data_IF_893956843628
#
_entry.id   IF_893956843628
#
_cell.length_a   1.000
_cell.length_b   1.000
_cell.length_c   1.000
_cell.angle_alpha   90.00
_cell.angle_beta   90.00
_cell.angle_gamma   90.00
#
_symmetry.space_group_name_H-M   'P 1'
#
loop_
_entity.id
_entity.type
_entity.pdbx_description
1 polymer ?
#
# COMPACT_ATOMS: atom_id res chain seq x y z
N UNK A 1 1.47 -1.03 -38.58
CA UNK A 1 1.62 -2.54 -37.52
C UNK A 1 2.02 -1.51 -36.09
N UNK A 2 1.50 -1.02 -35.66
CA UNK A 2 2.11 -0.75 -34.14
C UNK A 2 2.80 -1.80 -32.93
N UNK A 3 3.55 -1.58 -33.03
CA UNK A 3 4.33 -2.87 -32.23
C UNK A 3 3.77 -2.73 -30.60
N UNK A 4 2.84 -3.60 -30.41
CA UNK A 4 2.41 -3.82 -29.41
C UNK A 4 3.63 -4.36 -28.17
N UNK A 5 4.10 -2.98 -27.98
CA UNK A 5 5.43 -2.87 -26.81
C UNK A 5 4.59 -3.41 -25.45
N UNK A 6 4.79 -4.65 -25.27
CA UNK A 6 4.10 -4.87 -23.79
C UNK A 6 4.75 -3.91 -22.57
N UNK A 7 3.78 -3.36 -21.61
CA UNK A 7 4.10 -2.47 -20.59
C UNK A 7 5.17 -2.66 -19.76
N UNK A 8 6.26 -1.82 -19.92
CA UNK A 8 8.05 -1.87 -19.00
C UNK A 8 7.79 -2.84 -17.82
N UNK A 9 6.85 -2.36 -16.75
CA UNK A 9 6.20 -3.05 -15.66
C UNK A 9 5.55 -3.85 -16.20
N UNK A 10 5.56 -4.75 -15.35
CA UNK A 10 4.89 -6.19 -14.78
C UNK A 10 4.53 -6.16 -13.54
N UNK A 11 3.54 -6.15 -13.12
CA UNK A 11 3.28 -6.82 -11.09
C UNK A 11 2.42 -7.74 -11.16
N UNK A 12 3.41 -8.76 -10.23
CA UNK A 12 3.02 -10.07 -10.05
C UNK A 12 2.10 -10.00 -8.49
N UNK A 13 0.74 -10.32 -8.33
CA UNK A 13 0.29 -10.26 -7.01
C UNK A 13 -1.03 -11.54 -7.75
N UNK A 14 -1.40 -11.45 -6.21
CA UNK A 14 -2.88 -12.50 -6.24
C UNK A 14 -4.15 -11.67 -6.82
N UNK A 15 -4.92 -12.43 -7.54
CA UNK A 15 -5.86 -11.90 -8.65
C UNK A 15 -7.01 -10.77 -7.27
N UNK A 16 -8.14 -10.63 -7.70
CA UNK A 16 -9.27 -10.12 -6.83
C UNK A 16 -9.28 -9.61 -6.17
N UNK A 17 -8.20 -9.14 -5.31
CA UNK A 17 -7.86 -8.51 -4.09
C UNK A 17 -6.97 -6.89 -3.98
N UNK A 18 -7.50 -6.12 -3.23
CA UNK A 18 -5.97 -5.07 -3.45
C UNK A 18 -4.76 -5.39 -2.51
N UNK A 19 -5.00 -5.89 -1.42
CA UNK A 19 -3.86 -6.26 -0.90
C UNK A 19 -2.49 -5.26 -1.00
N UNK A 20 -1.39 -6.11 -0.85
CA UNK A 20 -0.11 -5.52 -0.64
C UNK A 20 0.54 -4.59 -2.25
N UNK A 21 0.01 -5.23 -2.68
CA UNK A 21 0.12 -4.69 -4.22
C UNK A 21 -0.66 -3.21 -4.58
N UNK A 22 -1.46 -3.39 -3.60
CA UNK A 22 -2.49 -1.74 -3.98
C UNK A 22 -1.62 -0.56 -3.95
N UNK A 23 -0.83 -0.61 -3.05
CA UNK A 23 0.27 0.55 -2.81
C UNK A 23 1.16 0.38 -3.91
N UNK A 24 1.33 -0.24 -4.75
CA UNK A 24 2.07 0.12 -5.89
C UNK A 24 1.08 -0.33 -7.20
N UNK A 25 0.05 -0.46 -7.28
CA UNK A 25 -0.44 -0.39 -8.16
C UNK A 25 -1.41 1.35 -7.97
N UNK A 26 -1.84 1.69 -7.04
CA UNK A 26 -1.80 3.56 -6.63
C UNK A 26 -0.50 4.60 -7.12
N UNK A 27 0.57 3.70 -7.56
CA UNK A 27 1.56 4.62 -7.71
C UNK A 27 1.96 4.57 -9.13
N UNK A 28 1.56 3.74 -9.63
CA UNK A 28 1.31 3.43 -11.21
C UNK A 28 -0.01 4.75 -12.15
N UNK A 29 -0.83 4.25 -10.98
CA UNK A 29 -2.33 5.00 -11.34
C UNK A 29 -2.10 6.47 -10.92
N UNK A 30 -1.72 6.75 -10.05
CA UNK A 30 -1.30 8.23 -9.73
C UNK A 30 -0.59 9.09 -10.60
N UNK A 31 0.39 8.33 -11.27
CA UNK A 31 1.01 9.09 -12.30
C UNK A 31 0.86 8.44 -13.99
N UNK A 32 -0.33 8.43 -14.21
CA UNK A 32 -0.40 7.38 -15.46
C UNK A 32 0.25 6.32 -15.96
N UNK A 33 0.91 5.58 -15.39
CA UNK A 33 1.88 4.74 -16.16
C UNK A 33 1.81 3.96 -16.44
N UNK A 34 1.96 3.51 -17.24
CA UNK A 34 1.39 2.02 -18.10
C UNK A 34 2.03 0.92 -17.31
N UNK A 35 1.25 -0.18 -17.38
CA UNK A 35 1.32 -1.69 -16.27
C UNK A 35 0.88 -2.59 -16.12
N UNK A 36 1.49 -3.90 -16.80
CA UNK A 36 0.72 -4.90 -16.81
C UNK A 36 0.31 -5.60 -14.96
N UNK A 37 -1.14 -5.42 -14.54
CA UNK A 37 -1.20 -5.77 -13.70
C UNK A 37 -1.81 -7.68 -13.60
N UNK A 38 -0.68 -8.86 -14.01
CA UNK A 38 -0.35 -9.97 -14.78
C UNK A 38 -1.99 -10.85 -14.24
N UNK A 39 -1.85 -11.21 -12.93
CA UNK A 39 -2.85 -12.02 -12.06
C UNK A 39 -4.45 -11.86 -12.89
N UNK A 40 -4.37 -10.31 -12.75
CA UNK A 40 -6.03 -10.06 -13.31
C UNK A 40 -6.08 -10.19 -14.58
N UNK A 41 -5.28 -9.87 -15.85
CA UNK A 41 -5.42 -9.62 -17.45
C UNK A 41 -5.12 -10.58 -17.77
N UNK A 42 -4.53 -11.94 -17.02
CA UNK A 42 -4.23 -13.40 -18.31
C UNK A 42 -4.71 -14.33 -17.41
N UNK A 43 -5.24 -14.97 -18.31
CA UNK A 43 -6.10 -16.30 -17.71
C UNK A 43 -5.28 -17.04 -16.97
N UNK A 44 -4.19 -17.45 -17.28
CA UNK A 44 -2.87 -18.51 -16.68
C UNK A 44 -2.25 -17.12 -15.89
N UNK A 45 -2.37 -15.70 -15.42
CA UNK A 45 -1.29 -14.92 -14.90
C UNK A 45 -0.89 -15.10 -13.49
N UNK A 46 -2.25 -15.76 -13.01
CA UNK A 46 -2.01 -16.11 -11.55
C UNK A 46 -1.09 -17.51 -11.59
N UNK A 47 -1.20 -18.85 -12.49
CA UNK A 47 -0.13 -19.59 -12.51
C UNK A 47 1.21 -19.09 -12.68
N UNK A 48 1.86 -17.81 -13.25
CA UNK A 48 2.79 -17.34 -13.56
C UNK A 48 3.44 -16.55 -11.83
N UNK A 49 2.84 -16.36 -11.77
CA UNK A 49 2.97 -15.53 -10.00
C UNK A 49 3.06 -16.53 -8.87
N UNK A 50 2.20 -17.65 -8.58
CA UNK A 50 2.40 -18.52 -8.20
C UNK A 50 3.97 -19.32 -8.15
N UNK A 51 4.51 -19.83 -9.74
CA UNK A 51 5.58 -20.44 -10.20
C UNK A 51 6.75 -19.19 -9.28
N UNK A 52 6.76 -18.50 -9.92
CA UNK A 52 7.75 -17.08 -9.62
C UNK A 52 7.97 -16.87 -8.09
N UNK A 53 6.55 -16.20 -7.29
CA UNK A 53 6.68 -15.76 -6.49
C UNK A 53 6.66 -16.97 -5.14
N UNK A 54 6.07 -17.66 -4.70
CA UNK A 54 5.61 -18.60 -3.96
C UNK A 54 6.05 -20.11 -3.86
N UNK A 55 6.90 -20.56 -4.80
CA UNK A 55 8.04 -21.63 -4.86
C UNK A 55 9.26 -21.36 -3.56
N UNK A 56 8.87 -22.78 -2.87
CA UNK A 56 9.74 -22.50 -1.43
C UNK A 56 11.11 -23.17 -1.90
N UNK A 57 11.12 -23.59 -2.62
CA UNK A 57 12.70 -24.31 -3.72
C UNK A 57 13.23 -23.65 -4.56
N UNK A 58 12.50 -22.88 -4.69
CA UNK A 58 13.30 -21.98 -5.44
C UNK A 58 14.41 -21.53 -5.44
N UNK A 59 15.54 -21.52 -6.13
CA UNK A 59 17.19 -20.58 -6.10
C UNK A 59 17.25 -19.49 -6.35
N UNK A 60 16.57 -19.26 -7.91
CA UNK A 60 16.08 -18.14 -8.53
C UNK A 60 14.74 -18.13 -9.12
N UNK A 61 14.32 -16.70 -9.24
CA UNK A 61 13.06 -16.50 -9.98
C UNK A 61 13.14 -15.82 -11.47
N UNK A 62 12.49 -15.84 -12.01
CA UNK A 62 12.38 -15.40 -13.26
C UNK A 62 14.26 -14.98 -14.18
N UNK A 63 14.79 -16.25 -14.58
CA UNK A 63 16.05 -16.20 -14.86
C UNK A 63 17.54 -16.06 -13.50
N UNK A 64 17.69 -15.46 -13.47
CA UNK A 64 19.00 -15.46 -12.17
C UNK A 64 18.91 -14.06 -11.84
N UNK A 65 17.80 -13.78 -11.56
CA UNK A 65 16.90 -12.87 -10.27
C UNK A 65 16.79 -13.77 -9.00
N UNK A 66 17.24 -13.12 -7.40
CA UNK A 66 17.27 -13.84 -6.46
C UNK A 66 15.58 -14.38 -6.25
N UNK A 67 15.71 -15.55 -5.55
CA UNK A 67 14.21 -16.04 -5.21
C UNK A 67 13.13 -14.82 -4.40
N UNK A 68 12.15 -14.81 -4.66
CA UNK A 68 11.07 -13.84 -4.15
C UNK A 68 10.47 -14.54 -2.81
N UNK A 69 10.38 -13.97 -1.78
CA UNK A 69 9.82 -14.53 -0.47
C UNK A 69 8.37 -15.00 -0.71
N UNK A 70 7.64 -14.08 -1.28
CA UNK A 70 6.15 -13.64 -1.32
C UNK A 70 5.93 -12.43 -2.09
N UNK A 71 4.42 -12.54 -2.80
CA UNK A 71 3.85 -11.69 -3.78
C UNK A 71 3.53 -10.27 -2.98
N UNK A 72 4.16 -9.23 -3.30
CA UNK A 72 4.09 -8.74 -4.47
C UNK A 72 5.79 -8.48 -5.10
N UNK A 73 5.96 -8.83 -6.60
CA UNK A 73 7.01 -8.70 -7.01
C UNK A 73 6.59 -8.16 -8.33
N UNK A 74 7.78 -6.74 -8.87
CA UNK A 74 7.77 -6.20 -10.29
C UNK A 74 8.37 -6.73 -10.80
N UNK A 75 8.03 -6.85 -12.12
CA UNK A 75 9.34 -7.19 -13.63
C UNK A 75 9.48 -5.81 -14.00
N UNK A 76 10.35 -5.82 -14.60
CA UNK A 76 10.90 -4.72 -14.98
C UNK A 76 11.70 -4.74 -16.51
N UNK A 77 11.05 -4.63 -17.50
CA UNK A 77 11.47 -5.32 -18.68
C UNK A 77 13.13 -4.57 -19.09
N UNK A 78 14.19 -5.25 -19.37
CA UNK A 78 15.74 -4.97 -19.58
C UNK A 78 16.44 -4.14 -18.99
N UNK A 79 15.99 -4.13 -17.79
CA UNK A 79 16.87 -3.66 -16.20
C UNK A 79 17.40 -4.58 -15.39
N UNK A 80 17.87 -5.99 -15.54
CA UNK A 80 18.04 -6.98 -14.96
C UNK A 80 19.78 -6.91 -15.79
N UNK A 81 20.47 -7.82 -14.84
CA UNK A 81 21.68 -7.48 -15.51
C UNK A 81 21.74 -8.85 -16.62
N UNK A 82 22.55 -8.73 -17.44
CA UNK A 82 23.10 -8.15 -18.77
C UNK A 82 22.04 -8.08 -19.37
N UNK A 83 21.20 -6.97 -19.11
CA UNK A 83 20.01 -6.57 -20.10
C UNK A 83 18.68 -7.43 -20.23
N UNK A 84 18.72 -8.78 -19.46
CA UNK A 84 17.67 -9.12 -18.47
C UNK A 84 16.28 -8.44 -18.00
N UNK A 85 15.20 -9.53 -17.79
CA UNK A 85 14.59 -8.58 -16.74
C UNK A 85 14.96 -8.87 -15.20
N UNK A 86 14.52 -7.27 -14.71
CA UNK A 86 14.72 -7.27 -13.25
C UNK A 86 13.94 -7.59 -12.46
N UNK A 87 13.71 -8.53 -11.46
CA UNK A 87 13.08 -8.65 -10.26
C UNK A 87 12.99 -8.52 -8.77
N UNK A 88 12.34 -7.36 -8.60
CA UNK A 88 11.84 -6.38 -7.45
C UNK A 88 11.33 -7.15 -6.70
N UNK A 89 11.16 -7.68 -5.49
CA UNK A 89 10.13 -7.91 -4.79
C UNK A 89 9.94 -7.10 -3.30
N UNK A 90 9.22 -7.25 -2.34
CA UNK A 90 8.59 -6.22 -1.12
C UNK A 90 8.18 -4.93 -1.13
N UNK A 91 7.18 -4.79 -1.06
CA UNK A 91 6.38 -3.50 -1.18
C UNK A 91 7.24 -2.15 -1.25
N UNK A 92 7.54 -2.18 0.26
CA UNK A 92 8.55 -1.04 0.20
C UNK A 92 9.47 -0.71 -0.41
N UNK A 93 10.29 -1.73 -1.05
CA UNK A 93 11.60 -1.82 -1.79
C UNK A 93 10.88 -1.42 -3.20
N UNK A 94 10.29 -2.24 -3.86
CA UNK A 94 9.10 -1.59 -5.02
C UNK A 94 9.14 -0.35 -5.49
N UNK A 95 8.76 0.56 -3.99
CA UNK A 95 8.00 1.63 -3.73
C UNK A 95 9.40 2.78 -3.84
N UNK A 96 10.33 2.00 -3.29
CA UNK A 96 11.59 3.08 -3.32
C UNK A 96 12.13 2.72 -4.42
N UNK A 97 12.47 2.11 -5.44
CA UNK A 97 12.41 1.64 -6.75
C UNK A 97 11.90 3.10 -7.63
N UNK A 98 10.44 2.71 -7.37
CA UNK A 98 9.63 3.39 -8.30
C UNK A 98 9.62 4.61 -8.05
N UNK A 99 9.89 4.99 -6.60
CA UNK A 99 9.28 6.73 -6.49
C UNK A 99 10.33 7.68 -6.95
N UNK A 100 11.71 7.33 -7.10
CA UNK A 100 12.31 8.54 -8.44
C UNK A 100 11.93 8.47 -9.53
N UNK A 101 11.56 7.05 -10.26
CA UNK A 101 11.44 7.19 -11.57
C UNK A 101 9.95 7.68 -12.17
N UNK A 102 9.17 7.39 -11.23
CA UNK A 102 7.86 8.17 -11.34
C UNK A 102 7.18 9.18 -11.10
N UNK A 103 8.52 10.03 -9.92
CA UNK A 103 8.29 11.43 -9.67
C UNK A 103 7.62 11.78 -8.27
N UNK A 104 7.28 10.37 -7.89
CA UNK A 104 6.14 10.21 -6.18
C UNK A 104 7.20 10.51 -4.92
N UNK A 105 8.67 11.03 -5.34
CA UNK A 105 9.57 10.97 -4.37
C UNK A 105 9.93 12.68 -4.20
N UNK A 106 10.31 13.04 -2.71
CA UNK A 106 11.17 14.27 -2.24
C UNK A 106 12.15 15.15 -2.96
N UNK A 107 12.34 16.09 -2.92
CA UNK A 107 13.13 16.72 -3.72
C UNK A 107 14.92 16.27 -3.19
N UNK A 108 15.12 16.59 -2.33
CA UNK A 108 16.61 16.06 -1.93
C UNK A 108 16.58 14.72 -0.99
N UNK A 109 17.85 14.16 -1.08
CA UNK A 109 18.29 12.86 -0.46
C UNK A 109 17.46 12.95 0.95
N UNK A 110 17.46 13.94 2.21
CA UNK A 110 16.59 13.78 3.17
C UNK A 110 15.39 13.69 2.79
N UNK A 111 14.73 14.58 2.27
CA UNK A 111 13.29 13.74 1.95
C UNK A 111 12.97 12.64 1.31
N UNK A 112 13.73 11.76 0.62
CA UNK A 112 13.68 10.66 -0.07
C UNK A 112 13.56 9.64 1.27
N UNK A 113 14.72 9.82 2.20
CA UNK A 113 14.69 8.76 3.35
C UNK A 113 13.46 9.27 4.41
N UNK A 114 12.61 10.19 4.76
CA UNK A 114 11.66 10.45 5.34
C UNK A 114 10.65 9.75 4.67
N UNK A 115 10.47 10.19 3.08
CA UNK A 115 9.63 9.66 2.26
C UNK A 115 9.32 7.55 2.77
N UNK A 116 10.47 7.25 3.06
CA UNK A 116 10.65 5.94 2.96
C UNK A 116 10.55 5.26 4.13
N UNK A 117 10.93 6.20 5.01
CA UNK A 117 10.64 5.96 6.39
C UNK A 117 8.98 5.98 7.02
N UNK A 118 7.97 6.87 6.81
CA UNK A 118 6.73 6.83 6.26
C UNK A 118 5.89 5.70 5.52
N UNK A 119 6.48 5.30 4.57
CA UNK A 119 6.26 4.66 4.06
C UNK A 119 5.94 2.93 4.72
N UNK A 120 7.31 2.82 5.39
CA UNK A 120 7.72 1.50 6.53
C UNK A 120 7.07 1.64 7.39
N UNK A 121 6.16 2.55 8.03
CA UNK A 121 5.63 2.58 9.35
C UNK A 121 4.12 2.50 9.27
N UNK A 122 4.27 3.06 7.67
CA UNK A 122 2.53 2.98 7.56
C UNK A 122 1.95 1.08 6.45
N UNK A 123 3.05 0.86 6.23
CA UNK A 123 3.32 -0.91 6.22
C UNK A 123 3.47 -1.80 6.97
N UNK A 124 3.87 -1.15 8.50
CA UNK A 124 3.76 -1.63 9.96
C UNK A 124 2.43 -1.62 10.38
N UNK A 125 1.91 -0.53 10.22
CA UNK A 125 0.40 -0.22 10.74
C UNK A 125 -0.55 -1.28 9.87
N UNK A 126 -0.26 -1.51 8.39
CA UNK A 126 -1.20 -2.18 7.37
C UNK A 126 -1.23 -4.16 7.68
N UNK A 127 -0.03 -4.38 8.71
CA UNK A 127 0.61 -5.24 9.08
C UNK A 127 -0.37 -5.89 10.39
N UNK A 128 0.17 -4.62 11.12
CA UNK A 128 -1.08 -4.90 12.82
C UNK A 128 -2.42 -4.90 12.31
N UNK A 129 -2.87 -4.84 11.16
CA UNK A 129 -4.57 -4.69 10.99
C UNK A 129 -4.56 -5.85 10.02
N UNK A 130 -3.80 -6.43 9.54
CA UNK A 130 -4.05 -7.59 9.00
C UNK A 130 -4.25 -8.86 10.27
N UNK A 131 -3.07 -8.69 11.47
CA UNK A 131 -2.85 -9.67 12.80
C UNK A 131 -4.08 -9.51 13.59
N UNK A 132 -4.99 -8.58 13.22
CA UNK A 132 -6.13 -8.13 14.04
C UNK A 132 -7.19 -9.65 13.79
N UNK A 133 -7.18 -10.08 12.94
CA UNK A 133 -8.27 -10.91 12.40
C UNK A 133 -7.24 -12.55 12.23
N UNK A 134 -5.77 -12.26 12.14
CA UNK A 134 -5.09 -13.57 12.43
C UNK A 134 -4.13 -13.25 13.26
N UNK A 135 -3.87 -13.59 14.49
CA UNK A 135 -3.00 -12.96 15.67
C UNK A 135 -2.59 -14.37 16.12
N UNK A 136 -2.83 -15.68 15.82
CA UNK A 136 -2.05 -16.65 16.07
C UNK A 136 -1.35 -17.15 14.90
N UNK A 137 -2.21 -17.32 13.67
CA UNK A 137 -1.50 -18.06 12.61
C UNK A 137 -1.88 -17.38 11.26
N UNK A 138 -1.33 -16.82 10.44
CA UNK A 138 -1.64 -16.06 9.00
C UNK A 138 -2.53 -17.27 8.36
N UNK A 139 -2.21 -18.20 8.41
CA UNK A 139 -2.58 -19.52 7.29
C UNK A 139 -3.95 -19.90 8.14
N UNK A 140 -4.48 -19.78 9.51
CA UNK A 140 -5.42 -20.18 9.91
C UNK A 140 -6.86 -19.66 9.52
N UNK A 141 -7.89 -20.28 10.03
CA UNK A 141 -9.20 -19.61 9.57
C UNK A 141 -9.39 -18.26 10.64
N UNK A 142 -10.24 -17.44 10.08
CA UNK A 142 -10.65 -16.47 11.21
C UNK A 142 -11.28 -16.66 12.27
N UNK A 143 -12.40 -17.91 12.47
CA UNK A 143 -12.64 -18.66 13.28
C UNK A 143 -12.29 -19.36 14.32
N UNK A 144 -11.33 -19.80 13.51
CA UNK A 144 -10.38 -20.91 14.70
C UNK A 144 -9.68 -20.10 15.53
N UNK A 145 -9.50 -18.78 15.51
CA UNK A 145 -8.79 -17.94 16.68
C UNK A 145 -9.39 -16.15 16.63
N UNK A 146 -10.75 -16.22 16.83
CA UNK A 146 -11.43 -15.09 17.51
C UNK A 146 -11.70 -14.92 18.31
N UNK A 147 -11.48 -15.50 19.38
CA UNK A 147 -11.41 -14.97 20.79
C UNK A 147 -9.92 -14.45 20.55
N UNK A 148 -8.66 -14.48 20.27
CA UNK A 148 -7.08 -14.07 20.45
C UNK A 148 -7.95 -12.81 19.59
N UNK A 149 -8.61 -12.85 18.56
CA UNK A 149 -8.96 -11.61 17.41
C UNK A 149 -9.44 -10.49 18.35
N UNK A 150 -10.56 -11.19 19.68
CA UNK A 150 -11.00 -9.98 19.84
C UNK A 150 -10.12 -9.26 20.86
N UNK A 151 -9.29 -9.89 21.88
CA UNK A 151 -8.03 -9.13 22.65
C UNK A 151 -6.83 -8.56 21.65
N UNK A 152 -6.61 -8.90 20.80
CA UNK A 152 -5.77 -8.20 19.73
C UNK A 152 -6.30 -6.82 19.00
N UNK A 153 -7.23 -7.23 18.42
CA UNK A 153 -8.27 -6.11 18.19
C UNK A 153 -8.50 -4.81 19.22
N UNK A 154 -9.08 -5.47 20.25
CA UNK A 154 -9.18 -4.30 21.73
C UNK A 154 -7.43 -3.22 21.61
N UNK A 155 -6.74 -4.49 21.68
CA UNK A 155 -5.32 -3.79 22.03
C UNK A 155 -4.98 -2.21 21.02
N UNK A 156 -5.28 -2.91 19.90
CA UNK A 156 -4.62 -2.61 18.67
C UNK A 156 -5.82 -1.25 18.94
N UNK A 157 -7.03 -1.41 18.64
CA UNK A 157 -8.17 0.26 18.78
C UNK A 157 -7.36 0.90 20.07
N UNK A 158 -7.35 0.70 20.99
CA UNK A 158 -7.03 1.32 22.06
C UNK A 158 -5.34 1.68 21.86
N UNK A 159 -4.47 1.15 21.87
CA UNK A 159 -3.18 1.69 22.37
C UNK A 159 -2.53 1.75 20.68
N UNK A 160 -2.77 0.91 19.90
CA UNK A 160 -1.69 0.95 18.53
C UNK A 160 -1.79 2.36 17.36
N UNK A 161 -3.13 1.49 17.05
CA UNK A 161 -4.02 2.81 16.26
C UNK A 161 -3.90 4.03 16.10
N UNK A 162 -4.15 4.58 17.73
CA UNK A 162 -4.21 5.99 17.99
C UNK A 162 -2.51 6.38 17.92
N UNK A 163 -1.60 5.16 18.47
CA UNK A 163 0.17 6.18 18.12
C UNK A 163 0.46 6.51 16.86
N UNK A 164 0.04 5.49 16.07
CA UNK A 164 0.09 5.48 14.30
C UNK A 164 -0.50 6.48 13.85
N UNK A 165 -1.80 7.16 13.66
CA UNK A 165 -2.53 8.20 13.78
C UNK A 165 -2.05 9.02 13.85
N UNK A 166 -1.47 9.59 15.00
CA UNK A 166 -1.24 10.54 16.13
C UNK A 166 0.35 10.69 15.24
N UNK A 167 1.43 9.45 14.77
CA UNK A 167 2.65 9.20 13.93
C UNK A 167 2.00 10.55 12.42
N UNK A 168 1.32 10.23 11.89
CA UNK A 168 0.86 10.49 10.59
C UNK A 168 0.36 11.68 10.85
N UNK A 169 -0.50 12.27 11.55
CA UNK A 169 -0.89 13.53 11.69
C UNK A 169 0.22 14.92 12.25
N UNK A 170 1.21 13.98 13.31
CA UNK A 170 2.31 14.90 13.64
C UNK A 170 3.32 15.46 12.50
N UNK A 171 3.58 14.32 11.27
CA UNK A 171 4.45 14.58 10.11
C UNK A 171 3.52 15.68 9.35
N UNK A 172 2.08 15.71 9.15
CA UNK A 172 1.43 16.47 8.33
C UNK A 172 2.29 18.00 9.00
N UNK A 173 1.66 18.12 10.22
CA UNK A 173 1.82 19.12 10.76
C UNK A 173 3.10 19.65 11.22
N UNK A 174 4.35 19.06 11.06
CA UNK A 174 6.08 19.12 11.06
C UNK A 174 5.93 19.79 9.42
N UNK A 175 5.50 19.06 8.52
CA UNK A 175 5.66 19.44 7.18
C UNK A 175 5.05 20.56 6.67
N UNK A 176 4.09 21.09 7.39
CA UNK A 176 3.08 22.23 7.54
C UNK A 176 4.07 23.46 8.01
N UNK A 177 4.86 23.29 9.18
CA UNK A 177 5.61 23.95 9.43
C UNK A 177 7.09 24.32 8.69
N UNK A 178 7.27 23.37 8.14
CA UNK A 178 8.56 23.51 7.01
C UNK A 178 8.24 24.64 5.87
N UNK A 179 6.92 24.03 5.71
CA UNK A 179 6.51 25.09 4.22
C UNK A 179 6.03 26.62 4.14
N UNK A 180 6.50 27.21 5.01
CA UNK A 180 6.44 28.42 5.69
C UNK A 180 4.99 29.18 4.67
N UNK A 181 3.74 28.78 5.08
CA UNK A 181 2.96 29.44 4.15
C UNK A 181 2.58 29.15 2.78
N UNK A 182 2.92 27.79 2.21
CA UNK A 182 2.13 27.24 1.08
C UNK A 182 0.94 26.79 1.09
N UNK A 183 -0.16 27.01 -0.37
CA UNK A 183 -1.17 26.36 -0.39
C UNK A 183 -1.41 25.08 -0.29
N UNK A 184 -0.44 24.40 0.11
CA UNK A 184 -1.15 23.00 0.07
C UNK A 184 -0.91 22.30 1.74
N UNK A 185 -1.68 23.17 2.71
CA UNK A 185 -0.94 23.07 4.09
C UNK A 185 -2.19 21.22 4.37
N UNK A 186 -1.37 20.73 4.86
CA UNK A 186 -2.41 19.29 5.52
C UNK A 186 -2.65 18.11 3.80
N UNK A 187 -1.82 18.36 3.03
CA UNK A 187 -1.78 17.85 1.93
C UNK A 187 -0.74 16.87 1.45
N UNK A 188 0.03 16.97 2.07
CA UNK A 188 1.29 15.97 1.72
C UNK A 188 1.86 15.61 3.22
N UNK A 189 2.64 14.41 3.69
CA UNK A 189 3.63 13.87 4.61
C UNK A 189 4.90 14.69 4.60
N UNK A 190 5.39 15.08 3.54
CA UNK A 190 6.79 15.09 3.13
C UNK A 190 6.98 16.34 1.79
N UNK A 191 7.42 16.89 1.85
CA UNK A 191 7.59 18.09 0.60
C UNK A 191 6.51 18.21 0.35
N UNK A 192 6.37 19.49 -0.90
CA UNK A 192 4.84 19.78 -1.26
C UNK A 192 4.28 19.55 -2.54
N UNK A 193 4.65 17.99 -3.12
CA UNK A 193 3.90 17.31 -4.11
C UNK A 193 3.84 15.86 -3.24
N UNK A 194 2.84 15.30 -4.03
CA UNK A 194 2.34 14.36 -3.85
C UNK A 194 3.59 12.91 -4.13
N UNK A 195 3.41 12.27 -3.06
CA UNK A 195 4.86 11.09 -3.15
C UNK A 195 3.76 9.68 -2.51
N UNK A 196 5.00 8.57 -2.59
CA UNK A 196 4.43 7.33 -2.08
C UNK A 196 4.45 7.39 -0.68
N UNK A 197 5.15 8.15 0.31
CA UNK A 197 4.32 8.17 1.86
C UNK A 197 2.88 8.42 1.50
N UNK A 198 2.38 9.59 0.70
CA UNK A 198 0.79 9.97 0.70
C UNK A 198 0.00 9.09 0.19
N UNK A 199 0.28 8.31 -0.66
CA UNK A 199 -0.53 7.12 -1.49
C UNK A 199 -0.53 5.91 -0.71
N UNK A 200 0.40 5.15 0.17
CA UNK A 200 0.77 4.07 1.01
C UNK A 200 -0.08 4.41 2.55
N UNK A 201 -0.20 5.79 3.13
CA UNK A 201 -0.75 6.09 4.14
C UNK A 201 -2.38 6.43 3.99
N UNK A 202 -2.91 6.86 3.00
CA UNK A 202 -3.70 7.18 2.41
C UNK A 202 -4.50 5.89 1.95
N UNK A 203 -3.56 4.75 1.14
CA UNK A 203 -4.53 3.14 1.15
C UNK A 203 -4.62 2.65 2.86
N UNK A 204 -3.67 2.97 3.42
CA UNK A 204 -3.88 1.97 4.71
C UNK A 204 -5.39 2.86 5.78
N UNK A 205 -5.52 4.10 5.52
CA UNK A 205 -6.16 4.86 5.83
C UNK A 205 -7.79 4.40 5.24
N UNK A 206 -8.12 4.46 3.86
CA UNK A 206 -9.03 3.39 3.19
C UNK A 206 -9.60 2.41 3.71
N UNK A 207 -8.28 1.76 4.00
CA UNK A 207 -8.65 0.38 4.12
C UNK A 207 -9.40 -0.14 6.12
N UNK A 208 -8.57 0.99 6.48
CA UNK A 208 -9.09 0.95 7.72
C UNK A 208 -10.72 1.52 7.64
N UNK A 209 -11.17 2.22 7.59
CA UNK A 209 -12.52 3.16 7.58
C UNK A 209 -13.54 2.29 6.54
N UNK A 210 -12.57 1.11 5.82
CA UNK A 210 -13.49 -0.58 5.73
C UNK A 210 -13.52 -1.06 7.02
N UNK A 211 -12.29 -1.48 7.14
CA UNK A 211 -12.49 -2.51 8.36
C UNK A 211 -13.14 -2.06 10.01
N UNK A 212 -13.11 -0.89 10.68
CA UNK A 212 -13.16 -0.13 11.48
C UNK A 212 -13.57 0.82 10.78
N UNK A 213 -15.13 0.62 10.53
CA UNK A 213 -15.71 2.44 10.11
C UNK A 213 -15.80 3.72 11.47
N UNK A 214 -16.81 2.24 12.76
CA UNK A 214 -17.01 2.92 14.07
C UNK A 214 -15.96 3.66 14.96
N UNK A 215 -14.46 2.82 14.88
CA UNK A 215 -13.77 3.20 15.14
C UNK A 215 -12.93 4.54 14.41
N UNK A 216 -12.65 4.57 13.36
CA UNK A 216 -12.21 5.40 12.57
C UNK A 216 -13.38 6.49 12.44
N UNK A 217 -14.49 6.67 12.95
CA UNK A 217 -15.27 8.06 12.76
C UNK A 217 -15.17 8.63 14.17
N UNK A 218 -15.32 7.96 14.93
CA UNK A 218 -15.05 7.99 16.42
C UNK A 218 -13.95 8.79 16.85
N UNK A 219 -12.38 8.47 16.37
CA UNK A 219 -11.31 9.30 15.93
C UNK A 219 -11.01 10.01 15.25
N UNK A 220 -11.59 11.14 14.23
CA UNK A 220 -11.58 12.04 13.37
C UNK A 220 -11.86 13.18 13.85
N UNK A 221 -11.97 13.27 15.39
CA UNK A 221 -11.79 14.30 16.24
C UNK A 221 -10.67 14.51 17.17
N UNK A 222 -10.18 13.43 17.09
CA UNK A 222 -8.93 13.25 17.53
C UNK A 222 -7.99 14.00 16.17
N UNK A 223 -7.66 13.40 15.13
CA UNK A 223 -6.85 13.29 14.36
C UNK A 223 -8.01 14.21 12.75
N UNK A 224 -8.17 15.27 12.97
CA UNK A 224 -8.65 15.90 11.90
C UNK A 224 -8.05 15.85 10.50
N UNK A 225 -6.68 17.09 10.87
CA UNK A 225 -6.29 17.06 9.44
C UNK A 225 -6.07 15.75 8.66
N UNK A 226 -5.52 14.76 9.74
CA UNK A 226 -4.83 13.22 8.98
C UNK A 226 -6.35 12.90 8.25
N UNK A 227 -7.53 12.52 9.03
CA UNK A 227 -8.77 11.88 8.53
C UNK A 227 -9.55 12.91 8.17
N UNK A 228 -9.36 13.99 7.72
CA UNK A 228 -10.23 14.91 7.62
C UNK A 228 -10.13 15.79 5.75
N UNK A 229 -8.76 16.47 6.35
CA UNK A 229 -7.91 16.96 4.76
C UNK A 229 -6.97 16.40 4.40
N UNK A 230 -6.58 14.99 4.92
CA UNK A 230 -4.82 14.50 4.29
C UNK A 230 -6.22 13.63 3.74
N UNK A 231 -6.75 13.11 3.80
CA UNK A 231 -7.43 11.68 3.35
C UNK A 231 -8.63 12.06 2.22
N UNK A 232 -9.13 13.00 2.43
CA UNK A 232 -9.78 13.48 1.36
C UNK A 232 -8.99 14.57 -0.09
N UNK A 233 -7.80 14.72 0.50
CA UNK A 233 -7.00 15.89 -0.69
C UNK A 233 -6.59 14.69 -1.67
N UNK A 234 -5.66 13.40 -1.20
CA UNK A 234 -5.12 12.56 -2.18
C UNK A 234 -6.34 11.68 -2.93
N UNK A 235 -7.98 12.13 -2.28
CA UNK A 235 -8.90 11.20 -3.50
C UNK A 235 -8.80 12.21 -4.35
N UNK A 236 -8.72 13.60 -4.91
CA UNK A 236 -8.58 14.85 -5.47
C UNK A 236 -7.50 14.75 -6.84
N UNK A 237 -5.89 14.01 -6.02
CA UNK A 237 -5.25 14.02 -7.17
C UNK A 237 -5.24 13.10 -8.62
N UNK A 238 -5.05 14.37 -9.61
CA UNK A 238 -5.10 14.10 -11.31
C UNK A 238 -4.45 12.39 -11.43
N UNK A 239 -5.03 11.53 -10.99
CA UNK A 239 -4.64 10.05 -11.78
C UNK A 239 -5.86 9.06 -10.53
N UNK A 240 -5.50 9.81 -9.07
CA UNK A 240 -6.45 8.80 -8.04
C UNK A 240 -7.74 8.69 -7.82
N UNK A 241 -8.38 10.10 -9.05
CA UNK A 241 -10.31 9.87 -8.73
C UNK A 241 -10.63 8.78 -9.82
N UNK A 242 -10.32 9.14 -10.61
CA UNK A 242 -10.43 8.09 -12.30
C UNK A 242 -10.19 6.72 -11.78
N UNK A 243 -8.95 6.64 -10.95
CA UNK A 243 -8.79 4.81 -10.46
C UNK A 243 -9.33 4.42 -9.66
N UNK A 244 -9.91 5.16 -8.43
CA UNK A 244 -10.86 4.57 -7.37
C UNK A 244 -12.17 4.55 -7.51
N UNK A 245 -13.02 4.93 -8.80
CA UNK A 245 -13.76 5.03 -9.55
C UNK A 245 -13.95 4.00 -10.49
N UNK A 246 -12.86 3.29 -11.04
CA UNK A 246 -12.78 2.22 -11.99
C UNK A 246 -13.14 0.80 -11.80
N UNK A 247 -13.27 -0.07 -12.46
CA UNK A 247 -13.50 -1.67 -12.32
C UNK A 247 -11.76 -1.85 -11.98
N UNK A 248 -10.61 -1.49 -12.15
CA UNK A 248 -8.92 -1.59 -11.81
C UNK A 248 -8.72 -1.41 -9.96
N UNK A 249 -9.94 -0.60 -9.63
CA UNK A 249 -10.37 -0.55 -8.48
C UNK A 249 -10.71 -1.35 -7.22
N UNK A 250 -10.14 -2.43 -7.06
CA UNK A 250 -10.53 -3.89 -6.26
C UNK A 250 -11.42 -3.27 -5.18
N UNK A 251 -12.50 -4.33 -5.02
CA UNK A 251 -13.08 -4.09 -3.36
C UNK A 251 -12.85 -4.65 -2.48
N UNK A 252 -12.44 -4.02 -1.06
CA UNK A 252 -12.32 -4.79 -0.30
C UNK A 252 -12.88 -6.19 0.21
N UNK A 253 -12.52 -6.82 0.77
CA UNK A 253 -12.86 -8.42 0.47
C UNK A 253 -12.01 -9.25 1.80
N UNK A 254 -11.90 -11.05 1.23
CA UNK A 254 -11.25 -11.66 2.67
C UNK A 254 -9.46 -11.21 2.14
N UNK A 255 -9.07 -10.14 2.06
CA UNK A 255 -7.31 -9.60 2.25
C UNK A 255 -6.97 -9.01 3.25
N UNK A 256 -6.30 -8.23 3.63
CA UNK A 256 -5.66 -7.49 4.78
C UNK A 256 -6.92 -6.70 5.58
N UNK A 257 -7.44 -5.84 4.87
CA UNK A 257 -8.39 -5.18 5.69
C UNK A 257 -9.80 -5.75 5.44
N UNK A 258 -10.32 -6.65 6.44
CA UNK A 258 -12.01 -7.29 6.58
C UNK A 258 -12.15 -6.40 7.62
N UNK A 259 -13.92 -6.60 7.22
CA UNK A 259 -14.84 -5.61 8.34
C UNK A 259 -15.19 -7.20 9.12
N UNK A 260 -15.62 -6.94 10.43
CA UNK A 260 -15.81 -7.71 10.91
C UNK A 260 -16.57 -6.85 12.19
N UNK A 261 -18.02 -6.89 12.58
CA UNK A 261 -18.43 -5.89 13.12
C UNK A 261 -17.99 -5.95 14.27
N UNK A 262 -17.76 -7.31 15.26
CA UNK A 262 -17.53 -7.35 16.44
C UNK A 262 -16.24 -6.77 16.51
N UNK A 263 -14.91 -6.54 15.59
CA UNK A 263 -13.72 -6.78 15.62
C UNK A 263 -13.54 -5.02 16.01
N UNK A 264 -15.18 -4.25 15.78
CA UNK A 264 -15.28 -2.71 15.23
C UNK A 264 -15.48 -2.37 16.68
N UNK A 265 -15.30 -0.84 17.07
CA UNK A 265 -16.13 0.17 17.72
C UNK A 265 -17.67 -0.20 18.35
N UNK A 266 -17.48 -0.83 19.50
CA UNK A 266 -18.99 -1.14 20.10
C UNK A 266 -19.17 0.32 20.63
N UNK A 267 -20.92 0.32 19.77
CA UNK A 267 -21.37 1.64 21.34
C UNK A 267 -21.40 1.67 22.33
#
# INVERSE_FOLDING_TARGET
>A
MTSTDSPKYTLLYHPGIPGRAEFIRLAFEATGTPYTDLANSASDGYATVRNTCIDPAALSSLGDNPPVFAPPALQVSSEGKGGGDLLISQTSNILNYLGPRLGLVGEDEADKLWVGQVVATALDLNNEVHDTHHPIAVADYYENQKDEALKKTTDFRKNRLPKFLGYFERMLKWNEKQQERQANRGMYLVGSKLTTADLVVWQVLDGLFFAFPSEMKARTEDFGLLLGDFYKSVKTEKGITGYLESERRMKYSMGIFRHYPELDRQS
#
